data_IF_397302182958
#
_entry.id   IF_397302182958
#
_cell.length_a   1.000
_cell.length_b   1.000
_cell.length_c   1.000
_cell.angle_alpha   90.00
_cell.angle_beta   90.00
_cell.angle_gamma   90.00
#
_symmetry.space_group_name_H-M   'P 1'
#
loop_
_entity.id
_entity.type
_entity.pdbx_description
1 polymer ?
#
# COMPACT_ATOMS: atom_id res chain seq x y z
N UNK A 1 53.85 34.06 49.87
CA UNK A 1 52.21 33.65 50.03
C UNK A 1 51.47 33.27 49.04
N UNK A 2 50.66 32.29 49.17
CA UNK A 2 50.31 31.65 48.55
C UNK A 2 48.94 32.14 47.82
N UNK A 3 48.77 31.93 46.73
CA UNK A 3 47.09 31.95 46.07
C UNK A 3 46.94 30.55 45.34
N UNK A 4 45.69 29.60 46.07
CA UNK A 4 45.11 28.02 45.79
C UNK A 4 44.79 28.09 44.66
N UNK A 5 45.25 27.22 43.85
CA UNK A 5 44.07 26.87 42.39
C UNK A 5 43.15 26.13 43.18
N UNK A 6 41.96 26.75 42.61
CA UNK A 6 40.63 25.74 42.71
C UNK A 6 39.58 25.36 41.23
N UNK A 7 40.61 24.18 41.45
CA UNK A 7 39.82 23.02 40.88
C UNK A 7 38.07 23.12 40.74
N UNK A 8 36.99 23.74 40.51
CA UNK A 8 36.32 23.65 40.01
C UNK A 8 35.46 22.13 39.01
N UNK A 9 34.89 20.87 39.95
CA UNK A 9 34.55 19.66 38.71
C UNK A 9 33.52 20.71 38.46
N UNK A 10 33.11 20.63 36.90
CA UNK A 10 31.78 20.65 36.90
C UNK A 10 31.31 19.96 35.84
N UNK A 11 31.05 19.13 36.47
CA UNK A 11 29.98 17.41 36.09
C UNK A 11 28.69 17.99 36.27
N UNK A 12 28.10 18.00 35.09
CA UNK A 12 26.73 17.79 34.68
C UNK A 12 26.03 19.16 35.05
N UNK A 13 25.43 19.85 33.57
CA UNK A 13 23.88 20.61 33.26
C UNK A 13 23.76 21.35 32.37
N UNK A 14 24.02 21.08 30.87
CA UNK A 14 23.53 21.10 29.80
C UNK A 14 22.35 21.04 29.78
N UNK A 15 20.94 21.83 29.65
CA UNK A 15 20.60 22.67 28.56
C UNK A 15 20.34 21.97 27.76
N UNK A 16 19.20 21.99 26.69
CA UNK A 16 18.19 23.13 26.85
C UNK A 16 16.56 21.77 25.86
N UNK A 17 15.83 22.27 26.58
CA UNK A 17 14.49 21.99 25.51
C UNK A 17 14.55 21.39 23.68
N UNK A 18 13.78 20.39 23.47
CA UNK A 18 12.60 20.13 22.23
C UNK A 18 11.32 19.66 22.72
N UNK A 19 10.94 20.57 22.17
CA UNK A 19 9.45 20.53 22.39
C UNK A 19 8.98 18.75 21.34
N UNK A 20 7.93 18.62 22.34
CA UNK A 20 6.97 18.01 21.60
C UNK A 20 6.67 17.73 20.82
N UNK A 21 7.51 16.71 19.90
CA UNK A 21 6.95 16.23 18.58
C UNK A 21 6.03 15.35 18.36
N UNK A 22 4.66 15.99 18.72
CA UNK A 22 2.94 15.61 18.63
C UNK A 22 2.61 15.09 17.47
N UNK A 23 2.55 13.46 17.35
CA UNK A 23 1.46 12.82 16.90
C UNK A 23 1.73 13.79 15.27
N UNK A 24 1.47 13.42 13.81
CA UNK A 24 0.99 13.47 12.72
C UNK A 24 1.50 12.04 12.33
N UNK A 25 1.46 10.61 12.95
CA UNK A 25 1.02 9.34 12.03
C UNK A 25 -0.81 9.35 11.42
N UNK A 26 -0.93 10.09 10.90
CA UNK A 26 -2.12 10.05 9.43
C UNK A 26 -1.71 8.86 8.51
N UNK A 27 -1.44 7.58 9.66
CA UNK A 27 -1.83 6.41 8.29
C UNK A 27 -3.23 6.70 7.76
N UNK A 28 -3.31 7.10 6.91
CA UNK A 28 -4.84 6.49 6.11
C UNK A 28 -4.80 5.05 5.66
N UNK A 29 -5.03 4.49 6.35
CA UNK A 29 -5.43 3.07 6.82
C UNK A 29 -6.99 3.05 6.23
N UNK A 30 -7.17 3.53 5.25
CA UNK A 30 -8.71 3.30 4.67
C UNK A 30 -8.84 1.27 4.42
N UNK A 31 -8.60 0.75 5.46
CA UNK A 31 -9.41 -0.71 5.37
C UNK A 31 -10.69 0.01 5.24
N UNK A 32 -11.03 -0.82 3.95
CA UNK A 32 -12.45 -0.85 3.39
C UNK A 32 -13.50 -1.47 4.24
N UNK A 33 -14.22 -0.26 5.15
CA UNK A 33 -15.10 0.21 5.66
C UNK A 33 -16.03 -0.15 4.80
N UNK A 34 -16.97 -0.95 5.16
CA UNK A 34 -18.32 -1.08 4.29
C UNK A 34 -19.24 -0.04 4.79
N UNK A 35 -18.89 1.32 4.66
CA UNK A 35 -19.16 2.41 4.74
C UNK A 35 -20.46 2.72 4.23
N UNK A 36 -21.32 2.62 5.57
CA UNK A 36 -22.91 3.34 5.02
C UNK A 36 -22.97 4.49 3.87
N UNK A 37 -24.32 4.53 3.65
CA UNK A 37 -24.49 5.41 2.90
C UNK A 37 -24.04 6.76 3.02
N UNK A 38 -23.95 7.22 4.58
CA UNK A 38 -23.46 8.28 4.88
C UNK A 38 -21.82 8.68 4.64
N UNK A 39 -21.03 7.79 4.67
CA UNK A 39 -19.72 7.52 4.36
C UNK A 39 -19.21 7.62 2.81
N UNK A 40 -20.29 7.03 2.08
CA UNK A 40 -20.18 7.07 0.36
C UNK A 40 -20.40 8.16 0.09
N UNK A 41 -21.58 9.14 0.53
CA UNK A 41 -21.34 10.87 0.15
C UNK A 41 -20.74 11.31 0.75
N UNK A 42 -19.79 11.12 1.73
CA UNK A 42 -18.67 12.29 2.18
C UNK A 42 -17.44 11.84 1.11
N UNK A 43 -17.52 10.83 0.84
CA UNK A 43 -16.14 10.50 0.20
C UNK A 43 -16.74 10.97 -1.51
N UNK A 44 -18.14 10.92 -1.63
CA UNK A 44 -18.32 11.57 -2.64
C UNK A 44 -17.99 13.34 -3.08
N UNK A 45 -18.30 14.07 -1.73
CA UNK A 45 -17.77 15.58 -1.88
C UNK A 45 -16.54 15.80 -1.83
N UNK A 46 -15.74 14.66 -1.13
CA UNK A 46 -14.41 14.70 -1.26
C UNK A 46 -13.64 14.54 -2.41
N UNK A 47 -14.12 13.37 -3.37
CA UNK A 47 -13.95 13.45 -4.66
C UNK A 47 -14.34 14.41 -5.61
N UNK A 48 -15.56 15.42 -5.48
CA UNK A 48 -15.90 16.08 -5.96
C UNK A 48 -15.34 17.36 -5.89
N UNK A 49 -14.87 18.01 -4.54
CA UNK A 49 -13.95 18.32 -4.62
C UNK A 49 -12.83 18.82 -5.50
N UNK A 50 -11.77 17.66 -5.06
CA UNK A 50 -10.52 17.36 -5.60
C UNK A 50 -10.65 17.24 -7.20
N UNK A 51 -12.16 16.72 -7.97
CA UNK A 51 -12.60 17.17 -9.55
C UNK A 51 -12.45 18.59 -9.53
N UNK A 52 -13.07 19.69 -8.66
CA UNK A 52 -13.05 20.72 -9.44
C UNK A 52 -11.61 21.75 -9.26
N UNK A 53 -11.08 21.00 -8.10
CA UNK A 53 -9.98 21.83 -7.97
C UNK A 53 -8.46 21.78 -8.85
N UNK A 54 -8.69 20.34 -9.56
CA UNK A 54 -7.65 19.95 -10.93
C UNK A 54 -7.09 18.95 -10.07
N UNK A 55 -6.53 18.88 -8.66
CA UNK A 55 -5.86 18.31 -8.32
C UNK A 55 -5.83 16.38 -8.54
N UNK A 56 -6.42 16.23 -9.52
CA UNK A 56 -6.25 14.75 -9.93
C UNK A 56 -5.46 15.17 -11.72
N UNK A 57 -4.94 14.03 -11.94
CA UNK A 57 -4.46 13.64 -13.09
C UNK A 57 -5.54 12.73 -13.81
N UNK A 58 -6.52 13.63 -13.95
CA UNK A 58 -7.43 13.11 -15.28
C UNK A 58 -8.00 13.91 -15.45
N UNK A 59 -9.26 14.30 -16.56
CA UNK A 59 -9.72 14.89 -17.36
C UNK A 59 -11.19 15.28 -16.04
N UNK A 60 -11.37 16.69 -15.90
CA UNK A 60 -12.27 16.82 -14.92
C UNK A 60 -13.84 15.95 -15.27
N UNK A 61 -14.30 16.15 -16.34
CA UNK A 61 -15.45 15.65 -16.49
C UNK A 61 -15.70 13.87 -16.34
N UNK A 62 -14.98 13.35 -16.67
CA UNK A 62 -14.23 12.24 -16.48
C UNK A 62 -14.13 11.45 -15.20
N UNK A 63 -13.31 12.19 -13.91
CA UNK A 63 -13.70 12.56 -12.42
C UNK A 63 -14.70 12.94 -12.07
N UNK A 64 -15.77 13.39 -12.41
CA UNK A 64 -17.10 13.93 -11.71
C UNK A 64 -18.02 12.49 -12.07
N UNK A 65 -17.73 12.11 -13.57
CA UNK A 65 -18.72 10.74 -13.57
C UNK A 65 -18.06 9.78 -12.82
N UNK A 66 -17.03 9.13 -12.39
CA UNK A 66 -16.10 7.79 -11.66
C UNK A 66 -16.68 8.58 -10.72
N UNK A 67 -16.66 9.20 -9.78
CA UNK A 67 -17.22 10.20 -8.39
C UNK A 67 -18.43 9.33 -8.46
N UNK A 68 -19.43 10.40 -9.08
CA UNK A 68 -20.76 10.27 -9.40
C UNK A 68 -21.00 8.37 -9.57
N UNK A 69 -20.47 7.34 -10.62
CA UNK A 69 -20.63 6.11 -10.44
C UNK A 69 -20.12 5.48 -8.92
N UNK A 70 -18.74 6.03 -8.33
CA UNK A 70 -18.70 5.31 -6.80
C UNK A 70 -19.97 5.65 -6.05
N UNK A 71 -20.40 6.68 -5.94
CA UNK A 71 -21.66 7.00 -5.15
C UNK A 71 -22.62 6.01 -5.30
N UNK A 72 -23.19 5.56 -6.74
CA UNK A 72 -24.33 5.01 -6.74
C UNK A 72 -24.12 3.61 -6.97
N UNK A 73 -22.83 3.16 -6.73
CA UNK A 73 -22.94 1.84 -6.28
C UNK A 73 -22.78 1.36 -4.91
N UNK A 74 -22.42 2.45 -4.28
CA UNK A 74 -22.61 2.52 -3.03
C UNK A 74 -24.12 2.63 -2.62
N UNK A 75 -24.34 3.24 -3.01
CA UNK A 75 -26.22 3.14 -3.17
C UNK A 75 -27.09 1.73 -3.18
N UNK A 76 -26.47 0.89 -4.03
CA UNK A 76 -26.43 -0.31 -4.36
C UNK A 76 -25.99 -1.43 -3.68
N UNK A 77 -25.73 -0.75 -2.67
CA UNK A 77 -25.02 -1.36 -1.77
C UNK A 77 -23.43 -1.98 -1.78
N UNK A 78 -23.18 -1.34 -2.85
CA UNK A 78 -21.57 -1.47 -2.90
C UNK A 78 -20.79 -2.61 -3.07
N UNK A 79 -19.67 -2.57 -4.11
CA UNK A 79 -19.02 -3.12 -4.54
C UNK A 79 -18.57 -4.40 -3.53
N UNK A 80 -19.00 -5.74 -4.37
CA UNK A 80 -18.52 -6.85 -3.21
C UNK A 80 -16.87 -6.90 -3.29
N UNK A 81 -16.00 -7.35 -2.47
CA UNK A 81 -14.74 -7.34 -2.07
C UNK A 81 -14.57 -8.96 -2.67
N UNK A 82 -14.66 -9.38 -3.82
CA UNK A 82 -14.67 -10.92 -4.21
C UNK A 82 -13.32 -11.90 -3.97
N UNK A 83 -12.87 -11.57 -2.67
CA UNK A 83 -11.67 -12.31 -2.28
C UNK A 83 -11.58 -13.27 -3.00
N UNK A 84 -12.66 -14.55 -2.73
CA UNK A 84 -12.72 -15.91 -3.68
C UNK A 84 -12.63 -15.95 -5.10
N UNK A 85 -13.24 -15.00 -5.65
CA UNK A 85 -12.85 -14.26 -6.84
C UNK A 85 -11.70 -14.29 -7.48
N UNK A 86 -11.01 -13.21 -6.57
CA UNK A 86 -8.98 -12.75 -6.52
C UNK A 86 -8.37 -13.81 -6.76
N UNK A 87 -8.86 -14.54 -5.52
CA UNK A 87 -8.44 -16.35 -5.20
C UNK A 87 -8.15 -17.00 -6.75
N UNK A 88 -9.56 -17.63 -6.60
CA UNK A 88 -9.45 -18.13 -8.07
C UNK A 88 -9.11 -17.22 -9.45
N UNK A 89 -9.26 -16.28 -9.83
CA UNK A 89 -8.68 -15.66 -10.58
C UNK A 89 -7.29 -15.16 -10.55
N UNK A 90 -6.31 -15.48 -9.23
CA UNK A 90 -4.90 -15.28 -9.33
C UNK A 90 -4.26 -17.19 -9.80
N UNK A 91 -5.10 -17.73 -9.36
CA UNK A 91 -4.73 -19.03 -10.04
C UNK A 91 -4.86 -19.61 -11.80
N UNK A 92 -6.16 -19.26 -12.11
CA UNK A 92 -6.42 -19.21 -13.23
C UNK A 92 -5.20 -18.43 -14.14
N UNK A 93 -4.36 -17.72 -13.57
CA UNK A 93 -3.55 -17.16 -14.55
C UNK A 93 -2.50 -18.36 -14.87
N UNK A 94 -2.25 -19.15 -13.75
CA UNK A 94 -1.04 -19.83 -14.17
C UNK A 94 -1.67 -21.21 -14.96
N UNK A 95 -3.11 -21.31 -15.22
CA UNK A 95 -3.14 -22.35 -16.43
C UNK A 95 -2.73 -22.00 -17.64
N UNK A 96 -2.11 -20.73 -17.88
CA UNK A 96 -1.53 -20.51 -19.39
C UNK A 96 -0.18 -20.38 -19.21
N UNK A 97 0.64 -21.37 -17.92
CA UNK A 97 1.74 -21.67 -18.84
C UNK A 97 2.10 -22.68 -19.00
N UNK A 98 3.29 -23.53 -19.37
CA UNK A 98 3.28 -25.19 -19.88
C UNK A 98 3.46 -25.56 -19.05
N UNK A 99 3.10 -27.21 -18.83
CA UNK A 99 2.80 -27.88 -17.50
C UNK A 99 3.78 -28.03 -16.87
N UNK A 100 5.10 -27.80 -16.84
CA UNK A 100 5.99 -28.20 -16.16
C UNK A 100 6.67 -26.83 -15.24
N UNK A 101 5.86 -25.99 -15.98
CA UNK A 101 6.04 -24.14 -15.34
C UNK A 101 5.40 -24.08 -14.10
N UNK A 102 3.96 -24.54 -14.44
CA UNK A 102 2.71 -24.43 -14.14
C UNK A 102 2.89 -24.41 -12.03
N UNK A 103 3.62 -25.39 -11.78
CA UNK A 103 3.90 -25.68 -10.65
C UNK A 103 4.27 -24.75 -9.90
N UNK A 104 5.74 -23.84 -10.42
CA UNK A 104 6.31 -22.85 -10.25
C UNK A 104 5.55 -21.53 -9.98
N UNK A 105 4.66 -21.12 -11.13
CA UNK A 105 3.96 -20.19 -10.87
C UNK A 105 2.96 -20.09 -9.96
N UNK A 106 2.61 -21.29 -9.71
CA UNK A 106 1.09 -21.33 -8.12
C UNK A 106 1.70 -20.70 -7.14
N UNK A 107 3.00 -21.81 -7.01
CA UNK A 107 4.24 -21.29 -5.66
C UNK A 107 4.53 -19.85 -5.85
N UNK A 108 4.54 -18.95 -6.92
CA UNK A 108 5.02 -17.61 -6.83
C UNK A 108 3.95 -17.16 -6.68
N UNK A 109 2.86 -17.21 -7.06
CA UNK A 109 1.60 -16.48 -6.72
C UNK A 109 1.02 -16.60 -5.20
N UNK A 110 1.18 -17.82 -4.70
CA UNK A 110 0.81 -18.50 -3.39
C UNK A 110 2.15 -17.44 -2.35
N UNK A 111 2.51 -16.60 -2.71
CA UNK A 111 3.60 -15.71 -1.96
C UNK A 111 5.24 -16.45 -1.80
N UNK A 112 5.10 -17.72 -2.09
CA UNK A 112 7.00 -18.18 -2.26
C UNK A 112 8.01 -17.53 -3.08
N UNK A 113 8.86 -17.39 -2.19
CA UNK A 113 10.08 -16.57 -3.17
C UNK A 113 10.20 -14.81 -2.69
N UNK A 114 10.30 -14.03 -4.01
CA UNK A 114 10.76 -12.59 -2.94
C UNK A 114 9.58 -11.93 -4.44
N UNK A 115 9.24 -10.64 -3.14
CA UNK A 115 8.31 -9.81 -3.96
C UNK A 115 8.79 -8.25 -3.86
N UNK A 116 9.26 -7.60 -5.03
CA UNK A 116 9.44 -6.51 -4.93
C UNK A 116 8.30 -5.22 -5.90
N UNK A 117 9.09 -4.43 -6.03
CA UNK A 117 7.88 -3.45 -6.50
C UNK A 117 6.85 -3.02 -5.96
N UNK A 118 5.75 -1.76 -6.66
CA UNK A 118 4.91 -1.28 -6.16
C UNK A 118 3.82 -1.23 -6.58
N UNK A 119 2.74 -0.97 -6.61
CA UNK A 119 1.63 -0.32 -7.75
C UNK A 119 2.06 1.26 -8.06
N UNK A 120 2.56 2.19 -7.35
CA UNK A 120 2.86 3.81 -7.80
C UNK A 120 4.26 3.68 -8.70
N UNK A 121 4.86 2.52 -8.32
CA UNK A 121 6.07 2.15 -9.25
C UNK A 121 6.08 1.13 -10.35
N UNK A 122 4.57 1.31 -10.92
CA UNK A 122 3.95 0.60 -12.46
C UNK A 122 3.92 -1.01 -12.40
N UNK A 123 4.67 -1.75 -10.63
CA UNK A 123 4.06 -3.15 -11.07
C UNK A 123 4.92 -3.67 -9.84
N UNK A 124 4.20 -5.46 -9.63
CA UNK A 124 4.62 -5.75 -8.17
C UNK A 124 5.44 -7.13 -9.16
N UNK A 125 6.58 -7.27 -8.85
CA UNK A 125 7.48 -8.88 -9.45
C UNK A 125 7.15 -9.70 -8.53
N UNK A 126 7.20 -10.84 -8.56
CA UNK A 126 7.57 -12.17 -7.85
C UNK A 126 7.95 -12.61 -8.50
N UNK A 127 9.55 -13.22 -7.33
CA UNK A 127 10.03 -14.11 -8.27
C UNK A 127 10.30 -15.50 -7.57
N UNK A 128 10.55 -16.09 -7.74
CA UNK A 128 10.85 -17.74 -7.52
C UNK A 128 12.04 -18.34 -7.85
N UNK A 129 13.31 -18.49 -6.95
CA UNK A 129 14.68 -19.29 -7.67
C UNK A 129 14.81 -20.96 -7.58
N UNK A 130 14.68 -22.06 -8.12
CA UNK A 130 14.73 -23.55 -7.89
C UNK A 130 15.77 -24.33 -8.88
N UNK A 131 16.39 -24.71 -7.36
CA UNK A 131 17.38 -25.86 -7.81
C UNK A 131 16.97 -27.09 -9.50
N UNK A 132 17.43 -26.25 -10.85
CA UNK A 132 17.20 -27.19 -11.59
C UNK A 132 18.00 -28.90 -11.42
N UNK A 133 17.16 -29.83 -11.44
CA UNK A 133 18.48 -30.93 -11.20
C UNK A 133 18.68 -31.22 -12.83
N UNK A 134 20.35 -31.42 -12.75
CA UNK A 134 20.98 -31.69 -14.50
C UNK A 134 20.31 -32.31 -15.28
N UNK A 135 20.40 -32.25 -16.31
CA UNK A 135 19.83 -33.64 -17.12
C UNK A 135 21.12 -34.28 -17.61
N UNK A 136 20.45 -35.44 -16.89
CA UNK A 136 21.61 -36.92 -17.07
C UNK A 136 22.27 -36.65 -18.92
N UNK A 137 23.46 -36.49 -19.21
CA UNK A 137 23.94 -36.83 -20.50
C UNK A 137 23.84 -38.44 -20.81
N UNK A 138 23.20 -38.93 -21.45
CA UNK A 138 23.45 -40.04 -22.26
C UNK A 138 24.40 -39.89 -23.21
#
# INVERSE_FOLDING_TARGET
>A
MPSTRAEISYRSWGLALCATGALLSATAAGAANRGGLPEAQRIYQQDRAACISGETNQDRATCLREAGAALQEARRRGLDDGDAEFERNRLLRCDRQPPEDRPDCVRRMNGEGFTSGSVEGGGIYRELVVPVVPRERN
#
